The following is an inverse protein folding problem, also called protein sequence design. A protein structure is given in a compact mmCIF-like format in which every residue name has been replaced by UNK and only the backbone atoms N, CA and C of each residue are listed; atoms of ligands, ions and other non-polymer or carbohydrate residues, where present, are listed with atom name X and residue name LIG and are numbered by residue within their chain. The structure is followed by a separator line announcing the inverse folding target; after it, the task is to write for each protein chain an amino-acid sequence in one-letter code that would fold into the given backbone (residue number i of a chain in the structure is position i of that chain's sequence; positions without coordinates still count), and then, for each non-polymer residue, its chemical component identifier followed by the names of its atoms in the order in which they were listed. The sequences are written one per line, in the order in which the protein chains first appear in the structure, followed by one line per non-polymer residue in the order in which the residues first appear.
data_IF_823576710802
#
_entry.id   IF_823576710802
#
_cell.length_a   1.000
_cell.length_b   1.000
_cell.length_c   1.000
_cell.angle_alpha   90.00
_cell.angle_beta   90.00
_cell.angle_gamma   90.00
#
_symmetry.space_group_name_H-M   'P 1'
#
loop_
_entity.id
_entity.type
_entity.pdbx_description
1 polymer ?
#
# COMPACT_ATOMS: atom_id res chain seq x y z
N UNK A 1 35.15 -3.48 -2.93
CA UNK A 1 34.00 -2.94 -3.61
C UNK A 1 32.41 -2.99 -2.45
N UNK A 2 32.13 -2.05 -2.51
CA UNK A 2 30.89 -2.38 -1.69
C UNK A 2 29.57 -2.91 -2.49
N UNK A 3 28.96 -3.63 -2.10
CA UNK A 3 27.62 -4.75 -2.16
C UNK A 3 26.91 -3.70 -1.91
N UNK A 4 25.88 -2.95 -3.25
CA UNK A 4 24.91 -2.29 -3.51
C UNK A 4 24.02 -3.18 -2.98
N UNK A 5 23.17 -2.68 -1.76
CA UNK A 5 21.87 -3.46 -1.30
C UNK A 5 21.26 -2.37 -2.65
N UNK A 6 21.01 -2.84 -3.49
CA UNK A 6 19.81 -1.84 -4.29
C UNK A 6 18.67 -2.00 -3.94
N UNK A 7 17.90 -0.83 -3.01
CA UNK A 7 16.83 -0.19 -2.54
C UNK A 7 15.85 -0.55 -3.90
N UNK A 8 14.79 -0.96 -3.80
CA UNK A 8 13.81 -1.44 -4.86
C UNK A 8 12.42 -0.09 -4.30
N UNK A 9 13.03 0.80 -5.39
CA UNK A 9 11.90 2.17 -5.71
C UNK A 9 10.49 2.00 -6.49
N UNK A 10 9.40 2.27 -6.35
CA UNK A 10 8.70 2.86 -7.75
C UNK A 10 9.43 3.75 -8.18
N UNK A 11 9.42 3.44 -9.46
CA UNK A 11 9.65 4.67 -10.90
C UNK A 11 9.41 6.39 -9.97
N UNK A 12 10.09 7.16 -9.86
CA UNK A 12 9.94 8.47 -9.48
C UNK A 12 9.03 9.40 -10.78
N UNK A 13 9.43 8.46 -11.60
CA UNK A 13 8.70 9.27 -12.93
C UNK A 13 7.28 9.14 -13.11
N UNK A 14 6.45 7.91 -11.96
CA UNK A 14 5.03 7.83 -12.09
C UNK A 14 4.36 8.68 -10.90
N UNK A 15 3.44 9.51 -11.56
CA UNK A 15 2.96 10.65 -11.10
C UNK A 15 2.08 10.56 -9.69
N UNK A 16 2.40 10.96 -8.50
CA UNK A 16 1.59 10.23 -7.05
C UNK A 16 0.23 10.57 -7.40
N UNK A 17 -0.28 11.37 -8.21
CA UNK A 17 -1.79 11.22 -8.57
C UNK A 17 -2.07 9.67 -9.12
N UNK A 18 -1.42 9.19 -10.12
CA UNK A 18 -1.73 8.26 -10.88
C UNK A 18 -1.60 7.63 -9.92
N UNK A 19 -0.30 7.25 -8.87
CA UNK A 19 -0.39 5.71 -8.18
C UNK A 19 -1.07 5.67 -7.21
N UNK A 20 -1.83 6.94 -6.55
CA UNK A 20 -2.80 6.44 -5.80
C UNK A 20 -4.12 6.24 -6.37
N UNK A 21 -4.45 6.53 -7.70
CA UNK A 21 -5.67 6.25 -8.74
C UNK A 21 -5.57 5.02 -8.69
N UNK A 22 -4.32 4.24 -9.05
CA UNK A 22 -4.54 2.90 -9.13
C UNK A 22 -5.04 2.20 -8.38
N UNK A 23 -4.41 2.57 -6.98
CA UNK A 23 -4.60 1.60 -5.90
C UNK A 23 -6.49 1.97 -5.57
N UNK A 24 -7.10 2.78 -6.03
CA UNK A 24 -8.53 3.56 -5.87
C UNK A 24 -9.39 2.20 -6.39
N UNK A 25 -8.95 2.10 -7.93
CA UNK A 25 -9.22 1.29 -8.83
C UNK A 25 -9.38 0.02 -8.30
N UNK A 26 -9.09 -0.74 -7.30
CA UNK A 26 -8.42 -1.82 -7.04
C UNK A 26 -10.04 -2.34 -6.32
N UNK A 27 -10.71 -1.39 -6.30
CA UNK A 27 -12.50 -2.01 -5.42
C UNK A 27 -11.57 -2.76 -3.78
N UNK A 28 -9.98 -2.20 -3.66
CA UNK A 28 -9.94 -3.28 -2.42
C UNK A 28 -10.73 -3.72 -1.08
N UNK A 29 -11.43 -2.89 -0.52
CA UNK A 29 -12.61 -3.21 0.15
C UNK A 29 -13.71 -4.55 0.00
N UNK A 30 -13.83 -4.58 -1.20
CA UNK A 30 -14.78 -5.81 -1.50
C UNK A 30 -13.76 -7.14 -1.50
N UNK A 31 -12.34 -6.65 -1.15
CA UNK A 31 -11.78 -8.09 -1.38
C UNK A 31 -10.84 -8.26 0.00
N UNK A 32 -10.58 -7.33 0.69
CA UNK A 32 -10.09 -7.00 1.66
C UNK A 32 -11.18 -7.17 3.10
N UNK A 33 -11.08 -8.01 4.19
CA UNK A 33 -12.05 -8.02 5.08
C UNK A 33 -11.64 -7.19 6.18
N UNK A 34 -9.85 -6.59 6.04
CA UNK A 34 -9.43 -5.55 7.10
C UNK A 34 -10.12 -4.41 6.78
N UNK A 35 -10.28 -4.11 5.67
CA UNK A 35 -10.71 -2.85 4.77
C UNK A 35 -11.51 -2.79 4.41
N UNK A 36 -12.45 -1.48 5.38
CA UNK A 36 -14.19 -1.25 5.52
C UNK A 36 -13.86 -0.23 4.18
N UNK A 37 -13.28 1.01 3.81
CA UNK A 37 -13.38 2.01 3.03
C UNK A 37 -12.39 2.34 2.42
N UNK A 38 -11.82 2.82 1.19
CA UNK A 38 -11.10 3.22 0.69
C UNK A 38 -11.67 4.45 -0.37
N UNK A 39 -11.08 5.85 -0.73
CA UNK A 39 -11.41 6.68 -1.79
C UNK A 39 -10.43 7.41 -1.77
N UNK A 40 -9.94 8.07 -2.90
CA UNK A 40 -9.25 9.11 -3.22
C UNK A 40 -9.65 10.58 -2.88
N UNK A 41 -8.79 11.36 -2.22
CA UNK A 41 -8.96 12.79 -2.26
C UNK A 41 -8.28 13.37 -3.61
N UNK A 42 -9.17 13.88 -4.87
CA UNK A 42 -8.36 14.81 -5.75
C UNK A 42 -7.66 15.84 -5.72
N UNK A 43 -8.29 16.51 -4.44
CA UNK A 43 -8.09 17.61 -4.46
C UNK A 43 -6.54 17.88 -3.75
N UNK A 44 -6.16 17.23 -2.35
CA UNK A 44 -4.89 16.63 -2.18
C UNK A 44 -4.37 15.48 -2.00
N UNK A 45 -3.77 15.11 -3.19
CA UNK A 45 -3.50 13.24 -3.17
C UNK A 45 -3.22 12.88 -2.04
N UNK A 46 -4.47 12.29 -1.71
CA UNK A 46 -4.45 11.36 -0.63
C UNK A 46 -5.51 10.14 -0.70
N UNK A 47 -4.84 8.77 -0.11
CA UNK A 47 -5.67 8.21 0.40
C UNK A 47 -6.37 8.18 1.46
N UNK A 48 -7.69 7.97 1.78
CA UNK A 48 -8.50 8.11 2.67
C UNK A 48 -9.10 6.56 3.20
N UNK A 49 -8.83 6.01 4.01
CA UNK A 49 -8.81 4.77 4.07
C UNK A 49 -10.15 4.31 5.85
N UNK A 50 -10.73 3.86 5.73
CA UNK A 50 -11.56 3.09 7.24
C UNK A 50 -11.42 1.50 7.25
N UNK A 51 -10.34 1.50 8.33
CA UNK A 51 -9.85 0.17 8.81
C UNK A 51 -10.24 -0.70 9.81
N UNK A 52 -9.63 -1.89 9.74
CA UNK A 52 -10.10 -2.42 11.54
C UNK A 52 -8.92 -1.83 12.25
N UNK A 53 -9.23 -1.11 13.50
CA UNK A 53 -8.87 -0.95 14.50
C UNK A 53 -8.46 -1.83 15.75
N UNK A 54 -6.60 -1.97 15.39
CA UNK A 54 -6.14 -3.14 16.36
C UNK A 54 -6.36 -2.87 17.41
N UNK A 55 -6.28 -1.69 18.16
CA UNK A 55 -6.57 -1.38 19.42
C UNK A 55 -7.84 -1.80 20.01
N UNK A 56 -8.88 -2.09 19.02
CA UNK A 56 -10.42 -2.04 19.91
C UNK A 56 -10.73 -3.13 19.09
N UNK A 57 -11.14 -4.33 20.61
CA UNK A 57 -11.66 -5.58 19.90
C UNK A 57 -13.26 -5.35 19.59
N UNK A 58 -13.82 -4.21 19.68
CA UNK A 58 -14.97 -4.53 19.44
C UNK A 58 -15.36 -4.78 17.51
N UNK A 59 -16.42 -5.51 17.16
CA UNK A 59 -16.58 -6.21 15.67
C UNK A 59 -16.94 -5.11 14.62
N UNK A 60 -17.20 -4.22 15.04
CA UNK A 60 -17.60 -3.09 14.51
C UNK A 60 -16.63 -1.78 14.20
N UNK A 61 -15.04 -1.87 14.98
CA UNK A 61 -14.35 -0.86 15.07
C UNK A 61 -13.77 -0.80 13.98
N UNK A 62 -13.39 0.49 13.47
CA UNK A 62 -12.89 0.97 12.39
C UNK A 62 -11.87 2.49 12.63
N UNK A 63 -10.89 2.20 12.28
CA UNK A 63 -9.98 3.51 12.35
C UNK A 63 -9.60 4.04 11.28
N UNK A 64 -9.48 5.87 10.54
CA UNK A 64 -9.68 6.10 9.59
C UNK A 64 -7.83 6.31 9.40
N UNK A 65 -7.31 6.36 8.36
CA UNK A 65 -5.98 6.75 8.30
C UNK A 65 -6.14 7.22 6.74
N UNK A 66 -4.87 8.27 6.61
CA UNK A 66 -4.52 8.92 5.67
C UNK A 66 -3.42 8.80 4.77
N UNK A 67 -3.22 8.28 3.59
CA UNK A 67 -2.06 7.78 2.95
C UNK A 67 -1.89 8.42 1.92
N UNK A 68 -0.80 9.26 2.59
CA UNK A 68 0.11 9.95 0.99
C UNK A 68 0.63 8.99 -0.10
N UNK A 69 0.81 9.50 -1.23
CA UNK A 69 2.08 8.74 -2.49
C UNK A 69 3.32 8.54 -1.14
N UNK A 70 3.64 9.24 -1.34
CA UNK A 70 5.17 9.34 -0.61
C UNK A 70 5.43 7.80 0.70
N UNK A 71 4.19 7.94 1.31
CA UNK A 71 4.10 6.54 2.11
C UNK A 71 3.69 5.75 1.55
N UNK A 72 3.11 5.16 0.39
CA UNK A 72 3.10 4.28 -0.47
C UNK A 72 4.83 3.75 -0.74
N UNK A 73 4.73 4.59 -1.32
CA UNK A 73 6.48 4.32 -2.01
C UNK A 73 7.32 3.88 -0.68
N UNK A 74 7.42 4.74 0.15
CA UNK A 74 8.40 4.20 1.32
C UNK A 74 7.89 2.89 1.75
N UNK A 75 6.32 2.04 1.94
CA UNK A 75 6.08 1.05 2.64
C UNK A 75 6.25 0.02 1.57
N UNK A 76 5.91 0.60 -0.28
CA UNK A 76 6.22 -1.24 -1.28
C UNK A 76 7.76 -1.13 -0.64
N UNK A 77 8.54 -0.14 -1.03
CA UNK A 77 10.48 0.01 -0.13
C UNK A 77 10.47 -1.09 0.51
N UNK A 78 10.03 -0.50 1.97
CA UNK A 78 10.45 -1.23 3.10
C UNK A 78 10.00 -3.04 3.34
N UNK A 79 9.01 -3.34 2.15
CA UNK A 79 8.29 -4.10 1.93
C UNK A 79 9.16 -5.47 1.23
N UNK A 80 9.86 -4.29 -0.19
CA UNK A 80 10.94 -5.57 -0.85
C UNK A 80 12.11 -5.81 0.42
N UNK A 81 12.78 -4.96 1.19
CA UNK A 81 13.92 -5.18 1.89
C UNK A 81 13.47 -5.93 2.86
N UNK A 82 12.37 -6.71 3.35
CA UNK A 82 12.00 -7.40 4.39
C UNK A 82 11.91 -8.82 3.76
N UNK A 83 13.25 -9.50 3.96
CA UNK A 83 13.09 -11.01 3.49
C UNK A 83 11.80 -11.76 3.89
N UNK A 84 11.14 -11.78 4.90
CA UNK A 84 10.18 -12.32 5.34
C UNK A 84 8.59 -12.01 4.64
N UNK A 85 8.96 -10.97 3.67
CA UNK A 85 8.08 -10.84 2.62
C UNK A 85 8.03 -11.06 1.09
N UNK A 86 7.37 -12.04 0.13
CA UNK A 86 7.76 -11.53 -1.05
C UNK A 86 6.38 -10.92 -1.67
N UNK A 87 6.96 -10.06 -2.39
CA UNK A 87 5.87 -9.07 -3.61
C UNK A 87 5.78 -10.10 -4.64
N UNK A 88 4.69 -10.67 -5.53
CA UNK A 88 4.73 -11.43 -6.57
C UNK A 88 5.06 -10.12 -7.79
N UNK A 89 4.69 -9.15 -7.80
CA UNK A 89 4.77 -8.37 -8.76
C UNK A 89 5.59 -7.26 -8.44
N UNK A 90 7.03 -7.34 -7.67
CA UNK A 90 7.64 -6.23 -7.43
C UNK A 90 7.90 -5.56 -8.90
N UNK A 91 8.47 -6.03 -10.13
CA UNK A 91 9.53 -5.76 -10.83
C UNK A 91 8.69 -4.92 -11.76
N UNK A 92 7.37 -5.55 -12.14
CA UNK A 92 5.88 -4.46 -12.54
C UNK A 92 5.76 -3.38 -11.92
N UNK A 93 5.69 -3.49 -10.61
CA UNK A 93 5.26 -2.06 -9.87
C UNK A 93 6.48 -1.18 -9.46
N UNK A 94 7.60 -1.71 -9.84
CA UNK A 94 8.60 -0.59 -9.92
C UNK A 94 8.60 0.50 -11.11
N UNK A 95 8.54 -0.43 -11.84
CA UNK A 95 7.98 -0.05 -13.16
C UNK A 95 7.05 1.54 -13.61
N UNK A 96 5.47 1.03 -12.89
CA UNK A 96 4.52 0.90 -13.41
C UNK A 96 3.76 1.54 -12.26
N UNK A 97 4.30 1.62 -10.72
CA UNK A 97 3.19 1.86 -10.19
C UNK A 97 2.17 0.08 -9.40
N UNK A 98 1.45 0.58 -8.91
CA UNK A 98 0.73 -0.32 -8.20
C UNK A 98 -0.61 -0.98 -9.01
N UNK A 99 -0.67 -0.24 -9.94
CA UNK A 99 -1.73 -0.68 -10.87
C UNK A 99 -1.31 -1.65 -11.69
N UNK A 100 -0.12 -2.27 -11.89
CA UNK A 100 0.82 -3.44 -12.22
C UNK A 100 0.74 -4.60 -11.66
N UNK A 101 0.61 -4.00 -10.23
CA UNK A 101 0.74 -5.35 -9.56
C UNK A 101 -0.21 -6.21 -9.16
N UNK A 102 -0.90 -6.75 -8.06
CA UNK A 102 -1.44 -7.97 -7.88
C UNK A 102 -2.50 -7.53 -6.53
N UNK A 103 -3.85 -7.85 -6.38
CA UNK A 103 -4.52 -7.56 -5.13
C UNK A 103 -3.82 -8.33 -4.06
N UNK A 104 -2.51 -9.04 -3.75
CA UNK A 104 -2.27 -9.67 -2.89
C UNK A 104 -0.84 -8.41 -2.64
N UNK A 105 -0.11 -8.29 -3.33
CA UNK A 105 0.97 -6.91 -3.38
C UNK A 105 0.36 -5.40 -2.58
N UNK A 106 -1.02 -4.94 -3.47
CA UNK A 106 -2.13 -4.11 -2.74
C UNK A 106 -1.86 -4.32 -1.15
N UNK A 107 -2.79 -5.31 -0.97
CA UNK A 107 -3.08 -5.41 0.55
C UNK A 107 -1.59 -5.57 1.24
N UNK A 108 -0.40 -6.30 1.15
CA UNK A 108 0.85 -5.85 1.76
C UNK A 108 1.26 -4.55 1.60
N UNK A 109 1.24 -3.70 0.65
CA UNK A 109 1.46 -1.88 0.67
C UNK A 109 0.44 -1.52 1.62
N UNK A 110 -1.10 -1.85 1.24
CA UNK A 110 -2.00 -0.86 2.28
C UNK A 110 -1.74 -1.45 3.53
N UNK A 111 -1.34 -2.36 4.19
CA UNK A 111 -1.60 -2.85 5.27
C UNK A 111 0.02 -2.05 5.99
N UNK A 112 1.19 -2.21 5.25
CA UNK A 112 2.36 -1.67 6.03
C UNK A 112 2.22 -0.01 6.01
N UNK A 113 1.23 0.64 5.05
CA UNK A 113 1.09 2.06 5.07
C UNK A 113 0.61 2.45 6.50
N UNK A 114 -0.55 1.13 6.81
CA UNK A 114 -1.32 1.64 7.90
C UNK A 114 -1.00 1.02 9.10
N UNK A 115 -0.47 -0.01 9.34
CA UNK A 115 0.02 -0.49 10.14
C UNK A 115 1.38 -0.60 11.12
N UNK A 116 2.02 -0.18 9.67
CA UNK A 116 3.90 -0.36 10.01
C UNK A 116 4.37 -1.77 9.66
N UNK A 117 3.31 -2.84 9.54
CA UNK A 117 3.77 -4.14 9.42
C UNK A 117 2.17 -4.95 8.63
N UNK A 118 2.49 -6.25 8.34
CA UNK A 118 1.80 -7.10 7.51
C UNK A 118 1.16 -7.83 9.17
N UNK A 119 -0.38 -7.44 9.07
CA UNK A 119 -1.06 -8.58 10.13
C UNK A 119 -1.98 -9.17 9.81
N UNK A 120 -2.90 -9.10 8.69
CA UNK A 120 -3.25 -10.12 8.07
C UNK A 120 -3.17 -10.85 7.12
N UNK A 121 -3.62 -11.95 6.91
CA UNK A 121 -2.48 -12.92 6.03
C UNK A 121 -3.67 -13.00 5.00
#
# INVERSE_FOLDING_TARGET
MIAMTETAEIDPNVPDHQLLQDIADYDAPDSLSWLHELHLDPQAPMLHLSAEDLMDDSEDSARDYRVSADKIRASFTALTEDSRVKLCCAAEIIDGGLGYGCLDDVDAVLQHACYGRIIFA
#
